data_IF_974993133117
#
_entry.id   IF_974993133117
#
_cell.length_a   1.000
_cell.length_b   1.000
_cell.length_c   1.000
_cell.angle_alpha   90.00
_cell.angle_beta   90.00
_cell.angle_gamma   90.00
#
_symmetry.space_group_name_H-M   'P 1'
#
loop_
_entity.id
_entity.type
_entity.pdbx_description
1 polymer ?
#
# COMPACT_ATOMS: atom_id res chain seq x y z
N UNK A 1 -12.28 10.36 -40.75
CA UNK A 1 -11.90 10.10 -38.84
C UNK A 1 -12.24 12.03 -38.57
N UNK A 2 -12.86 12.73 -37.77
CA UNK A 2 -12.84 13.74 -37.83
C UNK A 2 -12.33 13.82 -35.88
N UNK A 3 -10.87 13.99 -35.88
CA UNK A 3 -10.66 14.12 -34.34
C UNK A 3 -11.47 15.44 -33.63
N UNK A 4 -12.19 15.39 -32.89
CA UNK A 4 -12.51 16.19 -31.78
C UNK A 4 -11.39 16.40 -30.71
N UNK A 5 -11.20 17.90 -31.11
CA UNK A 5 -10.32 18.31 -30.56
C UNK A 5 -10.53 19.22 -28.91
N UNK A 6 -11.70 18.92 -28.34
CA UNK A 6 -12.14 19.84 -27.66
C UNK A 6 -12.06 18.31 -26.53
N UNK A 7 -12.35 17.38 -26.29
CA UNK A 7 -12.58 15.56 -26.53
C UNK A 7 -10.47 15.61 -26.52
N UNK A 8 -9.58 15.61 -26.83
CA UNK A 8 -8.35 15.82 -26.81
C UNK A 8 -7.71 16.11 -26.38
N UNK A 9 -8.55 17.83 -25.88
CA UNK A 9 -7.64 18.96 -25.06
C UNK A 9 -7.85 18.44 -24.10
N UNK A 10 -8.92 18.14 -23.53
CA UNK A 10 -9.61 17.68 -22.18
C UNK A 10 -8.85 16.31 -21.98
N UNK A 11 -8.30 15.44 -22.78
CA UNK A 11 -7.43 14.47 -22.30
C UNK A 11 -6.13 14.85 -21.93
N UNK A 12 -5.24 15.80 -22.11
CA UNK A 12 -4.16 16.32 -22.32
C UNK A 12 -3.76 17.17 -21.56
N UNK A 13 -4.71 17.99 -20.33
CA UNK A 13 -4.82 18.97 -19.83
C UNK A 13 -4.02 18.69 -18.20
N UNK A 14 -3.03 18.98 -18.18
CA UNK A 14 -1.73 18.39 -17.24
C UNK A 14 -2.73 19.26 -15.73
N UNK A 15 -3.15 20.22 -16.26
CA UNK A 15 -4.22 20.20 -14.55
C UNK A 15 -5.39 19.66 -14.06
N UNK A 16 -5.74 18.56 -15.05
CA UNK A 16 -6.70 18.05 -14.92
C UNK A 16 -6.39 16.55 -14.21
N UNK A 17 -7.02 15.97 -12.58
CA UNK A 17 -6.04 14.37 -12.65
C UNK A 17 -7.17 13.68 -12.66
N UNK A 18 -6.15 12.69 -13.45
CA UNK A 18 -6.88 11.40 -13.73
C UNK A 18 -7.02 10.45 -12.49
N UNK A 19 -8.39 9.87 -12.81
CA UNK A 19 -8.53 8.90 -11.62
C UNK A 19 -9.36 7.80 -12.04
N UNK A 20 -8.67 6.75 -11.58
CA UNK A 20 -8.73 5.32 -11.89
C UNK A 20 -10.33 4.10 -11.92
N UNK A 21 -11.08 5.46 -11.23
CA UNK A 21 -12.10 4.65 -11.00
C UNK A 21 -12.99 5.11 -11.79
N UNK A 22 -12.72 6.14 -13.11
CA UNK A 22 -13.21 6.92 -13.82
C UNK A 22 -13.04 5.91 -15.41
N UNK A 23 -13.66 5.23 -16.48
CA UNK A 23 -13.59 4.89 -17.33
C UNK A 23 -13.32 5.34 -18.51
N UNK A 24 -13.42 6.98 -18.69
CA UNK A 24 -12.73 7.59 -19.31
C UNK A 24 -10.94 7.92 -19.33
N UNK A 25 -10.88 8.48 -17.90
CA UNK A 25 -9.89 8.25 -17.14
C UNK A 25 -8.64 7.44 -17.50
N UNK A 26 -9.24 6.09 -16.98
CA UNK A 26 -8.44 5.12 -17.04
C UNK A 26 -7.70 4.32 -18.81
N UNK A 27 -8.22 5.12 -19.41
CA UNK A 27 -8.03 4.81 -20.77
C UNK A 27 -6.61 5.55 -21.06
N UNK A 28 -6.52 6.88 -20.09
CA UNK A 28 -5.04 8.05 -20.38
C UNK A 28 -4.53 7.61 -19.18
N UNK A 29 -4.85 7.09 -17.70
CA UNK A 29 -4.17 6.93 -16.74
C UNK A 29 -2.38 6.01 -17.04
N UNK A 30 -1.49 6.78 -16.30
CA UNK A 30 -0.59 6.09 -16.31
C UNK A 30 -0.23 5.92 -14.63
N UNK A 31 -0.26 4.40 -14.70
CA UNK A 31 0.47 3.73 -13.43
C UNK A 31 1.94 3.99 -12.92
N UNK A 32 1.82 5.07 -12.16
CA UNK A 32 3.32 5.33 -11.84
C UNK A 32 3.80 4.49 -10.29
N UNK A 33 2.52 3.76 -9.79
CA UNK A 33 2.88 2.91 -8.21
C UNK A 33 4.20 2.07 -8.22
N UNK A 34 4.26 1.39 -9.33
CA UNK A 34 5.41 0.73 -9.50
C UNK A 34 6.86 1.21 -9.67
N UNK A 35 6.93 2.30 -9.68
CA UNK A 35 8.24 3.24 -9.83
C UNK A 35 8.61 4.05 -9.02
N UNK A 36 7.10 4.73 -8.35
CA UNK A 36 7.32 5.56 -7.27
C UNK A 36 7.38 5.29 -5.88
N UNK A 37 7.22 4.17 -5.31
CA UNK A 37 7.08 4.00 -4.24
C UNK A 37 7.17 2.70 -3.58
N UNK A 38 7.05 1.64 -4.27
CA UNK A 38 7.31 0.28 -4.08
C UNK A 38 8.81 -0.32 -3.15
N UNK A 39 9.76 0.60 -2.66
CA UNK A 39 10.24 0.12 -2.51
C UNK A 39 10.27 1.10 -0.86
N UNK A 40 9.87 2.45 -0.90
CA UNK A 40 9.12 3.05 0.48
C UNK A 40 8.40 2.44 1.12
N UNK A 41 7.54 1.97 0.73
CA UNK A 41 6.31 1.25 1.59
C UNK A 41 7.20 0.33 1.83
N UNK A 42 7.69 -1.36 1.27
CA UNK A 42 8.73 -1.89 1.82
C UNK A 42 9.55 -2.01 2.72
N UNK A 43 10.24 -0.28 2.62
CA UNK A 43 10.94 -0.03 3.66
C UNK A 43 10.54 0.07 5.20
N UNK A 44 10.02 1.23 4.70
CA UNK A 44 8.73 1.81 6.03
C UNK A 44 8.16 0.06 6.74
N UNK A 45 7.86 -0.74 6.06
CA UNK A 45 7.44 -1.97 6.94
C UNK A 45 8.08 -2.78 7.03
N UNK A 46 9.27 -2.68 6.54
CA UNK A 46 10.50 -3.89 7.16
C UNK A 46 11.20 -3.12 8.44
N UNK A 47 11.36 -1.46 8.60
CA UNK A 47 11.53 -0.71 9.78
C UNK A 47 10.72 -1.23 10.68
N UNK A 48 8.97 -0.97 10.98
CA UNK A 48 8.19 -1.41 11.73
C UNK A 48 8.09 -2.74 11.82
N UNK A 49 7.97 -3.78 11.39
CA UNK A 49 8.39 -5.54 11.38
C UNK A 49 9.99 -5.67 12.35
N UNK A 50 10.97 -4.46 12.20
CA UNK A 50 12.08 -5.07 12.84
C UNK A 50 11.89 -4.21 14.34
N UNK A 51 11.62 -3.11 14.41
CA UNK A 51 11.25 -2.51 15.51
C UNK A 51 10.47 -3.36 16.55
N UNK A 52 9.00 -3.73 15.95
CA UNK A 52 8.12 -4.43 16.69
C UNK A 52 8.45 -5.97 17.26
N UNK A 53 9.50 -6.33 16.40
CA UNK A 53 10.51 -7.72 16.87
C UNK A 53 11.29 -7.37 17.98
N UNK A 54 12.12 -6.15 18.31
CA UNK A 54 12.58 -5.83 19.05
C UNK A 54 12.49 -5.43 20.08
N UNK A 55 10.86 -5.00 20.71
CA UNK A 55 10.46 -5.07 21.49
C UNK A 55 9.59 -6.01 22.53
N UNK A 56 9.98 -7.67 21.75
CA UNK A 56 9.81 -8.53 22.70
C UNK A 56 11.03 -8.77 23.35
N UNK A 57 10.44 -8.82 25.06
CA UNK A 57 11.44 -9.38 25.26
C UNK A 57 12.01 -10.81 24.91
N UNK A 58 13.39 -11.22 25.27
CA UNK A 58 13.92 -12.09 25.46
C UNK A 58 13.55 -12.96 26.47
N UNK A 59 13.88 -14.26 26.25
CA UNK A 59 13.00 -15.44 26.47
C UNK A 59 12.37 -15.84 27.96
N UNK A 60 11.42 -14.97 28.17
CA UNK A 60 10.44 -15.28 29.21
C UNK A 60 9.15 -15.98 28.92
N UNK A 61 8.42 -16.57 27.88
CA UNK A 61 7.37 -17.09 27.68
C UNK A 61 7.25 -18.16 29.14
N UNK A 62 7.09 -17.87 30.05
CA UNK A 62 6.17 -18.82 30.77
C UNK A 62 5.38 -19.38 30.38
N UNK A 63 5.45 -21.05 30.10
CA UNK A 63 4.47 -21.79 29.37
C UNK A 63 3.04 -21.61 30.10
N UNK A 64 2.12 -21.04 29.84
CA UNK A 64 0.79 -21.03 30.44
C UNK A 64 -0.07 -22.20 30.56
N UNK A 65 0.56 -23.49 30.09
CA UNK A 65 -0.02 -24.85 29.77
C UNK A 65 -0.01 -25.33 30.86
N UNK A 66 1.38 -25.08 31.95
CA UNK A 66 1.43 -25.34 33.43
C UNK A 66 0.15 -25.21 34.42
N UNK A 67 -0.08 -23.92 34.28
CA UNK A 67 -0.97 -23.82 35.16
C UNK A 67 -2.23 -24.61 35.13
N UNK A 68 -2.80 -25.29 34.50
CA UNK A 68 -3.99 -25.96 34.11
C UNK A 68 -4.77 -27.37 34.97
N UNK A 69 -3.72 -27.68 36.12
CA UNK A 69 -3.95 -29.33 36.88
C UNK A 69 -3.50 -29.26 37.82
N UNK A 70 -4.46 -28.12 38.83
CA UNK A 70 -4.32 -28.29 40.81
C UNK A 70 -5.80 -28.18 41.09
N UNK A 71 -6.68 -28.68 41.05
CA UNK A 71 -8.18 -28.31 41.42
C UNK A 71 -9.07 -29.66 40.69
N UNK A 72 -8.78 -30.69 41.44
CA UNK A 72 -9.85 -31.54 41.94
C UNK A 72 -9.38 -32.67 42.55
#
# INVERSE_FOLDING_TARGET
>A
MAIDLREFFKATDPSRTLFINNILDSKCYIDFSSVRGGDIIQTLKKRITFFSQMNLPAPYLLDISAVGNLGN
#
